data_IF_301316109770
#
_entry.id   IF_301316109770
#
_cell.length_a   1.000
_cell.length_b   1.000
_cell.length_c   1.000
_cell.angle_alpha   90.00
_cell.angle_beta   90.00
_cell.angle_gamma   90.00
#
_symmetry.space_group_name_H-M   'P 1'
#
loop_
_entity.id
_entity.type
_entity.pdbx_description
1 polymer ?
#
# COMPACT_ATOMS: atom_id res chain seq x y z
N UNK A 1 47.69 22.73 -0.85
CA UNK A 1 47.39 22.21 -2.33
C UNK A 1 46.81 20.42 -1.75
N UNK A 2 46.14 20.38 -1.08
CA UNK A 2 45.81 19.35 -0.81
C UNK A 2 44.03 18.64 -0.34
N UNK A 3 42.99 19.77 -1.16
CA UNK A 3 41.75 19.50 -0.73
C UNK A 3 41.18 18.86 -1.99
N UNK A 4 41.66 18.87 -2.80
CA UNK A 4 41.10 18.07 -4.06
C UNK A 4 40.66 16.58 -3.86
N UNK A 5 41.42 15.80 -3.26
CA UNK A 5 41.10 14.21 -3.69
C UNK A 5 40.02 13.97 -2.35
N UNK A 6 39.89 14.78 -1.04
CA UNK A 6 39.12 14.26 -0.21
C UNK A 6 36.83 14.55 -0.66
N UNK A 7 37.08 15.82 -1.65
CA UNK A 7 36.00 16.52 -2.34
C UNK A 7 35.35 15.40 -3.13
N UNK A 8 36.13 14.62 -3.91
CA UNK A 8 35.77 13.72 -4.81
C UNK A 8 35.46 11.75 -4.54
N UNK A 9 36.17 11.76 -3.01
CA UNK A 9 35.96 10.32 -2.46
C UNK A 9 34.83 10.42 -1.70
N UNK A 10 34.40 11.82 -1.19
CA UNK A 10 32.88 11.98 -0.46
C UNK A 10 31.60 12.03 -1.12
N UNK A 11 31.59 12.57 -2.35
CA UNK A 11 30.99 12.17 -3.60
C UNK A 11 30.45 11.16 -4.08
N UNK A 12 31.74 10.04 -4.41
CA UNK A 12 31.58 8.84 -4.59
C UNK A 12 30.69 8.20 -3.87
N UNK A 13 31.31 8.01 -1.94
CA UNK A 13 30.39 7.39 -1.37
C UNK A 13 29.30 7.41 -1.08
N UNK A 14 28.91 9.13 -1.38
CA UNK A 14 27.28 9.49 -0.93
C UNK A 14 26.56 9.02 -2.56
N UNK A 15 27.20 8.69 -3.56
CA UNK A 15 26.60 8.17 -4.87
C UNK A 15 26.02 7.07 -4.55
N UNK A 16 27.12 5.73 -3.99
CA UNK A 16 26.87 4.59 -3.85
C UNK A 16 25.97 4.17 -2.56
N UNK A 17 25.90 5.21 -1.31
CA UNK A 17 24.90 5.18 -0.59
C UNK A 17 23.68 5.78 -0.68
N UNK A 18 23.34 6.80 -1.45
CA UNK A 18 21.88 6.60 -2.60
C UNK A 18 21.56 5.52 -3.13
N UNK A 19 22.79 5.14 -4.01
CA UNK A 19 22.13 3.95 -4.99
C UNK A 19 21.83 2.75 -4.12
N UNK A 20 22.61 2.58 -2.91
CA UNK A 20 22.31 1.26 -1.97
C UNK A 20 20.81 1.63 -1.45
N UNK A 21 20.36 2.62 -0.93
CA UNK A 21 19.81 3.09 -0.61
C UNK A 21 17.79 2.78 -1.28
N UNK A 22 18.15 3.40 -2.49
CA UNK A 22 17.38 2.96 -3.41
C UNK A 22 17.32 1.78 -3.89
N UNK A 23 17.94 0.74 -4.06
CA UNK A 23 17.60 -0.61 -4.15
C UNK A 23 17.37 -1.40 -3.15
N UNK A 24 17.46 -0.92 -1.71
CA UNK A 24 17.00 -1.61 -0.76
C UNK A 24 15.29 -1.06 -0.69
N UNK A 25 15.04 0.35 -0.64
CA UNK A 25 13.50 0.54 -0.68
C UNK A 25 12.57 0.00 -1.56
N UNK A 26 13.36 -0.42 -2.89
CA UNK A 26 12.54 -0.82 -3.80
C UNK A 26 12.37 -2.20 -3.62
N UNK A 27 13.52 -3.09 -3.11
CA UNK A 27 13.32 -4.66 -2.86
C UNK A 27 12.25 -4.22 -1.13
N UNK A 28 12.08 -3.73 -0.76
CA UNK A 28 11.02 -3.48 0.66
C UNK A 28 9.90 -3.32 -0.11
N UNK A 29 9.38 -2.33 -0.98
CA UNK A 29 8.39 -1.64 -1.43
C UNK A 29 8.21 -3.22 -2.46
N UNK A 30 8.86 -3.60 -3.14
CA UNK A 30 8.03 -5.06 -3.71
C UNK A 30 7.66 -5.89 -2.95
N UNK A 31 8.55 -6.47 -1.67
CA UNK A 31 8.22 -7.27 -0.74
C UNK A 31 7.23 -7.53 0.00
N UNK A 32 6.41 -5.83 0.08
CA UNK A 32 4.91 -5.44 0.44
C UNK A 32 3.91 -6.03 0.24
N UNK A 33 4.34 -5.63 -1.04
CA UNK A 33 3.27 -5.97 -2.33
C UNK A 33 3.02 -7.39 -2.22
N UNK A 34 3.94 -8.40 -2.38
CA UNK A 34 4.01 -9.23 -2.79
C UNK A 34 3.13 -9.99 -1.62
N UNK A 35 3.21 -9.36 -0.50
CA UNK A 35 2.65 -9.82 1.03
C UNK A 35 1.07 -9.20 1.15
N UNK A 36 0.78 -8.74 -0.17
CA UNK A 36 -0.84 -8.57 -0.36
C UNK A 36 -0.94 -6.67 0.16
N UNK A 37 0.32 -5.93 1.19
CA UNK A 37 -0.07 -4.57 1.08
C UNK A 37 -0.27 -4.10 -0.07
N UNK A 38 -1.04 -2.82 0.10
CA UNK A 38 -1.79 -1.71 -0.96
C UNK A 38 -0.87 -0.78 -0.83
N UNK A 39 -0.25 0.02 -1.78
CA UNK A 39 -0.12 1.43 -1.13
C UNK A 39 -2.00 2.32 -1.73
N UNK A 40 -1.65 3.27 -0.19
CA UNK A 40 -2.54 4.19 -0.08
C UNK A 40 -1.87 5.99 -0.57
N UNK A 41 -2.21 6.28 -1.46
CA UNK A 41 -1.90 7.46 -2.30
C UNK A 41 -2.05 8.54 -1.38
N UNK A 42 -3.29 8.55 -0.67
CA UNK A 42 -4.32 9.36 -0.42
C UNK A 42 -3.57 9.79 1.55
N UNK A 43 -2.62 9.26 1.94
CA UNK A 43 -1.58 9.44 3.04
C UNK A 43 -0.33 9.43 2.96
N UNK A 44 0.19 8.95 1.63
CA UNK A 44 1.69 9.25 1.23
C UNK A 44 2.13 10.49 1.39
N UNK A 45 3.08 10.69 2.17
CA UNK A 45 4.04 11.99 2.67
C UNK A 45 4.96 12.44 1.69
N UNK A 46 5.44 13.13 1.87
CA UNK A 46 6.48 13.68 0.32
C UNK A 46 8.09 12.45 0.77
N UNK A 47 8.18 11.70 1.87
CA UNK A 47 8.97 11.47 2.58
C UNK A 47 8.81 9.50 3.03
N UNK A 48 7.43 9.60 2.50
CA UNK A 48 7.13 8.28 2.95
C UNK A 48 5.80 7.78 2.34
N UNK A 49 6.25 6.60 1.52
CA UNK A 49 4.52 5.69 1.15
C UNK A 49 4.23 4.47 2.02
N UNK A 50 2.78 5.22 2.32
CA UNK A 50 2.04 4.44 3.15
C UNK A 50 1.61 3.46 2.52
N UNK A 51 1.06 2.12 2.98
CA UNK A 51 0.67 0.65 2.59
C UNK A 51 -0.25 0.32 3.61
N UNK A 52 -1.18 -0.32 3.17
CA UNK A 52 -2.34 -1.35 3.92
C UNK A 52 -2.78 -2.15 3.66
N UNK A 53 -2.59 -3.24 4.46
CA UNK A 53 -3.26 -4.47 4.47
C UNK A 53 -5.02 -4.57 4.32
N UNK A 54 -4.97 -5.83 3.80
CA UNK A 54 -6.46 -5.74 3.39
C UNK A 54 -7.18 -6.92 4.86
N UNK A 55 -6.64 -7.05 5.47
CA UNK A 55 -7.05 -7.94 6.50
C UNK A 55 -6.94 -7.17 8.31
N UNK A 56 -8.10 -6.63 8.24
CA UNK A 56 -8.63 -5.72 9.58
C UNK A 56 -8.01 -5.93 10.62
N UNK A 57 -8.16 -6.73 11.17
CA UNK A 57 -7.26 -7.82 12.40
C UNK A 57 -5.99 -8.09 12.52
N UNK A 58 -5.24 -7.61 11.41
CA UNK A 58 -3.57 -8.05 11.43
C UNK A 58 -3.28 -6.37 12.46
N UNK A 59 -2.20 -6.55 13.18
CA UNK A 59 -1.69 -5.57 14.31
C UNK A 59 -0.70 -4.65 13.38
N UNK A 60 -0.28 -5.06 12.15
CA UNK A 60 0.56 -4.23 11.78
C UNK A 60 0.12 -4.03 10.54
N UNK A 61 -1.41 -3.81 10.07
CA UNK A 61 -1.86 -3.48 9.33
C UNK A 61 -1.46 -2.12 8.10
N UNK A 62 -1.21 -0.97 8.92
CA UNK A 62 -0.95 -0.01 8.40
C UNK A 62 0.45 0.16 8.47
N UNK A 63 1.35 0.25 7.46
CA UNK A 63 2.79 0.38 7.50
C UNK A 63 3.74 1.40 6.24
N UNK A 64 3.98 2.63 6.90
CA UNK A 64 5.22 3.62 6.13
C UNK A 64 6.38 2.87 5.98
N UNK A 65 6.52 3.24 4.41
CA UNK A 65 8.04 2.97 3.80
C UNK A 65 8.57 4.21 3.58
N UNK A 66 9.60 4.51 4.33
CA UNK A 66 10.43 5.59 4.02
C UNK A 66 11.26 5.43 2.56
N UNK A 67 11.82 6.91 1.94
CA UNK A 67 12.54 6.74 1.29
C UNK A 67 14.19 6.45 1.50
N UNK A 68 14.29 6.40 2.79
CA UNK A 68 15.24 5.90 3.18
C UNK A 68 15.86 4.41 3.41
N UNK A 69 14.70 3.72 3.06
CA UNK A 69 14.35 2.15 3.15
C UNK A 69 13.69 1.80 4.59
N UNK A 70 13.62 2.89 5.30
CA UNK A 70 13.00 2.41 6.84
C UNK A 70 11.94 1.98 6.61
N UNK A 71 11.06 0.64 7.37
CA UNK A 71 9.92 0.63 7.70
C UNK A 71 9.25 0.81 8.71
N UNK A 72 8.03 1.49 8.86
CA UNK A 72 7.00 2.01 10.60
C UNK A 72 6.03 1.21 10.21
N UNK A 73 6.02 0.37 11.58
CA UNK A 73 4.28 0.15 11.92
C UNK A 73 3.41 1.27 12.52
N UNK A 74 2.60 1.79 11.86
CA UNK A 74 1.85 3.23 12.09
C UNK A 74 1.17 3.18 13.14
N UNK A 75 0.07 2.16 13.16
CA UNK A 75 -0.99 2.01 14.12
C UNK A 75 -0.92 0.74 14.63
N UNK A 76 0.46 0.25 14.89
CA UNK A 76 0.36 -0.70 15.93
C UNK A 76 0.31 -0.77 17.13
N UNK A 77 0.14 -1.54 18.30
CA UNK A 77 0.08 -1.28 19.67
C UNK A 77 1.54 -0.95 19.88
N UNK A 78 2.16 -1.64 19.81
CA UNK A 78 3.80 -1.55 19.68
C UNK A 78 4.38 -0.98 18.24
N UNK A 79 5.40 -0.08 18.73
CA UNK A 79 5.88 0.63 17.32
C UNK A 79 7.66 -0.13 17.07
N UNK A 80 7.05 -0.80 15.78
CA UNK A 80 7.89 -1.85 15.39
C UNK A 80 8.40 -0.91 14.24
N UNK A 81 9.80 -0.59 14.17
CA UNK A 81 10.76 -0.19 12.92
C UNK A 81 11.36 -1.17 12.86
N UNK A 82 11.79 -0.94 11.35
CA UNK A 82 12.87 -1.69 10.66
C UNK A 82 14.02 -1.09 10.08
N UNK A 83 15.04 -0.75 10.86
CA UNK A 83 15.83 0.06 9.63
C UNK A 83 16.50 -0.31 8.19
N UNK A 84 16.88 0.18 7.71
CA UNK A 84 17.53 -0.31 6.57
C UNK A 84 18.27 -1.36 6.10
N UNK A 85 18.95 -1.41 7.48
CA UNK A 85 20.15 -2.79 7.37
C UNK A 85 19.51 -3.94 7.91
N UNK A 86 18.11 -3.72 8.72
CA UNK A 86 17.57 -4.69 9.28
C UNK A 86 16.81 -6.02 8.23
N UNK A 87 17.78 -6.48 7.57
CA UNK A 87 16.98 -7.36 6.37
C UNK A 87 16.59 -8.24 7.41
N UNK A 88 17.01 -9.24 8.06
CA UNK A 88 16.84 -10.02 8.72
C UNK A 88 15.14 -10.39 9.98
N UNK A 89 15.25 -8.80 10.47
CA UNK A 89 13.81 -8.66 10.82
C UNK A 89 13.25 -8.13 10.18
N UNK A 90 13.36 -7.57 9.40
CA UNK A 90 11.96 -7.48 8.07
C UNK A 90 11.65 -8.51 7.26
N UNK A 91 12.25 -9.42 7.12
CA UNK A 91 12.16 -10.78 6.51
C UNK A 91 11.22 -11.74 7.77
N UNK A 92 11.52 -11.82 8.77
CA UNK A 92 11.14 -12.73 10.08
C UNK A 92 9.36 -11.64 9.77
N UNK A 93 9.58 -10.21 10.25
CA UNK A 93 8.15 -9.39 9.66
C UNK A 93 7.47 -9.82 8.78
N UNK A 94 7.75 -10.02 7.67
CA UNK A 94 7.17 -10.62 6.40
C UNK A 94 6.24 -12.13 6.57
N UNK A 95 7.49 -12.89 7.16
CA UNK A 95 6.57 -14.56 7.17
C UNK A 95 5.83 -14.15 8.35
N UNK A 96 5.78 -13.80 8.96
CA UNK A 96 4.59 -13.23 9.83
C UNK A 96 3.47 -12.44 9.19
N UNK A 97 3.18 -11.85 8.16
CA UNK A 97 2.50 -11.31 8.00
C UNK A 97 1.50 -12.05 7.26
N UNK A 98 0.00 -12.50 7.41
CA UNK A 98 -0.91 -13.28 7.41
C UNK A 98 -0.83 -12.92 5.58
N UNK A 99 -1.10 -14.19 4.89
CA UNK A 99 -1.63 -14.01 3.75
C UNK A 99 -3.19 -13.30 3.32
N UNK A 100 -3.61 -12.43 2.70
CA UNK A 100 -4.67 -11.94 2.20
C UNK A 100 -5.54 -13.83 1.51
N UNK A 101 -6.88 -13.75 1.98
CA UNK A 101 -7.51 -14.75 1.48
C UNK A 101 -8.32 -14.60 0.03
N UNK A 102 -8.14 -15.38 -0.68
CA UNK A 102 -8.92 -15.10 -2.29
C UNK A 102 -10.14 -13.71 -1.53
N UNK A 103 -10.93 -14.19 -0.30
CA UNK A 103 -12.11 -13.18 -0.15
C UNK A 103 -11.51 -11.69 -0.09
N UNK A 104 -10.49 -11.48 0.61
CA UNK A 104 -10.49 -10.48 1.09
C UNK A 104 -9.26 -9.78 -0.58
N UNK A 105 -8.87 -10.46 -1.47
CA UNK A 105 -8.30 -9.46 -2.43
C UNK A 105 -9.14 -9.13 -3.36
N UNK A 106 -10.80 -9.86 -3.40
CA UNK A 106 -11.85 -9.45 -4.46
C UNK A 106 -12.92 -8.61 -3.69
N UNK A 107 -12.59 -8.35 -2.65
CA UNK A 107 -13.44 -7.27 -1.46
C UNK A 107 -13.60 -5.83 -2.56
N UNK A 108 -12.74 -5.03 -3.06
CA UNK A 108 -13.31 -4.20 -3.78
C UNK A 108 -13.88 -4.02 -5.58
N UNK A 109 -13.46 -5.33 -6.03
CA UNK A 109 -14.20 -5.93 -6.89
C UNK A 109 -15.64 -6.27 -6.57
N UNK A 110 -15.62 -6.80 -5.61
CA UNK A 110 -17.14 -7.48 -4.86
C UNK A 110 -17.94 -5.92 -4.82
N UNK A 111 -16.98 -4.73 -3.96
CA UNK A 111 -17.98 -3.78 -3.60
C UNK A 111 -18.69 -3.03 -5.13
N UNK A 112 -17.28 -2.99 -6.16
CA UNK A 112 -17.65 -2.55 -7.81
C UNK A 112 -18.95 -3.34 -8.45
N UNK A 113 -19.06 -4.44 -8.22
CA UNK A 113 -20.01 -5.17 -8.36
C UNK A 113 -21.42 -5.33 -8.07
N UNK A 114 -21.60 -4.96 -6.64
CA UNK A 114 -22.53 -4.77 -5.44
C UNK A 114 -23.44 -3.25 -6.11
N UNK A 115 -22.60 -2.11 -6.34
CA UNK A 115 -23.07 -1.11 -6.68
C UNK A 115 -23.61 -1.06 -8.03
N UNK A 116 -23.07 -1.77 -8.82
CA UNK A 116 -23.76 -2.24 -10.54
C UNK A 116 -24.69 -2.23 -10.48
N UNK A 117 -25.17 -4.04 -9.88
CA UNK A 117 -26.21 -4.47 -9.12
C UNK A 117 -27.33 -3.62 -9.17
N UNK A 118 -26.64 -3.04 -7.69
CA UNK A 118 -27.80 -1.81 -7.32
C UNK A 118 -28.13 -0.89 -8.09
N UNK A 119 -27.30 -0.39 -8.58
CA UNK A 119 -27.79 0.54 -9.58
C UNK A 119 -29.25 0.15 -11.30
N UNK A 120 -28.34 -1.23 -11.29
CA UNK A 120 -29.33 -2.01 -12.50
C UNK A 120 -30.80 -2.29 -12.16
N UNK A 121 -30.56 -2.53 -10.80
CA UNK A 121 -31.85 -2.69 -9.98
C UNK A 121 -32.66 -1.37 -9.58
N UNK A 122 -32.25 -0.49 -9.02
CA UNK A 122 -32.91 0.68 -9.22
C UNK A 122 -33.47 1.25 -10.34
N UNK A 123 -32.55 1.15 -11.71
CA UNK A 123 -32.53 1.73 -12.86
C UNK A 123 -34.62 0.90 -13.34
N UNK A 124 -34.49 -0.47 -12.77
CA UNK A 124 -35.22 -1.14 -13.69
C UNK A 124 -36.67 -1.05 -12.82
N UNK A 125 -36.50 -0.48 -11.62
CA UNK A 125 -37.81 -0.24 -10.83
C UNK A 125 -37.74 1.11 -11.28
N UNK A 126 -37.42 2.19 -11.34
CA UNK A 126 -37.92 3.65 -12.50
C UNK A 126 -38.92 3.43 -13.32
N UNK A 127 -37.75 2.33 -14.20
CA UNK A 127 -38.53 2.56 -15.65
C UNK A 127 -40.17 1.93 -15.56
N UNK A 128 -39.80 0.76 -14.84
CA UNK A 128 -41.24 0.01 -14.65
C UNK A 128 -42.63 0.67 -14.46
N UNK A 129 -41.87 1.89 -12.94
CA UNK A 129 -42.60 2.72 -12.44
C UNK A 129 -43.48 4.07 -13.73
N UNK A 130 -42.38 4.48 -14.61
CA UNK A 130 -42.94 5.12 -15.67
C UNK A 130 -43.74 4.67 -16.44
N UNK A 131 -43.24 3.57 -17.01
CA UNK A 131 -44.18 2.49 -17.72
C UNK A 131 -45.84 2.51 -17.69
N UNK A 132 -45.74 2.13 -15.94
CA UNK A 132 -47.07 1.83 -15.19
C UNK A 132 -48.13 3.17 -15.25
N UNK A 133 -47.25 4.18 -14.79
CA UNK A 133 -47.88 5.88 -14.84
C UNK A 133 -48.32 6.45 -16.28
N UNK A 134 -47.54 5.94 -17.40
CA UNK A 134 -47.64 6.40 -18.65
C UNK A 134 -48.95 5.37 -19.77
N UNK A 135 -48.63 3.55 -18.89
CA UNK A 135 -49.87 3.67 -19.09
C UNK A 135 -51.06 3.43 -18.98
N UNK A 136 -51.74 3.96 -17.17
CA UNK A 136 -52.73 4.59 -16.88
C UNK A 136 -53.36 5.94 -17.61
N UNK A 137 -52.54 6.79 -18.12
CA UNK A 137 -52.89 8.17 -19.02
C UNK A 137 -53.82 7.98 -20.64
N UNK A 138 -53.65 6.24 -21.37
CA UNK A 138 -54.34 6.15 -22.17
C UNK A 138 -55.22 5.55 -22.22
#
# INVERSE_FOLDING_TARGET
MHSSSEDHAFSLADEMQIGAAGAETFWRFRQLMLHGYKPNYEHSREDAFWFEHPRKSFAHRSVALYSTGVVRSIFAREDTVFERWDKEGFADFLRNVPHPNWWERSRETRQKIYTVIFAVILYSLLFLGIRIVTGMFK
#
